data_IF_949415280752
#
_entry.id   IF_949415280752
#
_cell.length_a   1.000
_cell.length_b   1.000
_cell.length_c   1.000
_cell.angle_alpha   90.00
_cell.angle_beta   90.00
_cell.angle_gamma   90.00
#
_symmetry.space_group_name_H-M   'P 1'
#
loop_
_entity.id
_entity.type
_entity.pdbx_description
1 polymer ?
#
# COMPACT_ATOMS: atom_id res chain seq x y z
N UNK A 1 -12.81 35.25 14.82
CA UNK A 1 -12.34 34.45 14.16
C UNK A 1 -11.08 34.85 13.72
N UNK A 2 -9.73 34.39 13.96
CA UNK A 2 -8.17 35.04 13.23
C UNK A 2 -8.66 34.06 12.11
N UNK A 3 -7.35 35.00 11.45
CA UNK A 3 -7.45 34.47 9.76
C UNK A 3 -7.04 32.96 9.99
N UNK A 4 -5.78 32.17 10.97
CA UNK A 4 -5.48 31.04 11.09
C UNK A 4 -6.79 30.39 11.59
N UNK A 5 -7.64 30.34 12.11
CA UNK A 5 -8.58 29.46 12.09
C UNK A 5 -9.60 29.83 11.19
N UNK A 6 -10.05 30.40 10.57
CA UNK A 6 -10.67 30.85 9.05
C UNK A 6 -10.17 29.59 8.19
N UNK A 7 -9.20 29.66 7.97
CA UNK A 7 -8.39 29.13 7.00
C UNK A 7 -8.48 27.47 7.67
N UNK A 8 -7.80 27.32 8.86
CA UNK A 8 -8.48 25.74 9.61
C UNK A 8 -9.93 25.37 9.30
N UNK A 9 -10.66 26.08 9.48
CA UNK A 9 -12.13 25.63 9.61
C UNK A 9 -12.68 25.45 8.11
N UNK A 10 -12.06 26.08 7.31
CA UNK A 10 -12.66 25.84 5.16
C UNK A 10 -11.74 24.63 5.44
N UNK A 11 -10.47 24.12 5.46
CA UNK A 11 -10.27 23.19 5.03
C UNK A 11 -10.65 22.17 6.02
N UNK A 12 -11.06 21.86 6.86
CA UNK A 12 -11.28 20.90 7.96
C UNK A 12 -12.98 20.42 6.93
N UNK A 13 -13.82 21.43 6.63
CA UNK A 13 -14.95 20.92 5.81
C UNK A 13 -14.96 20.66 4.81
N UNK A 14 -13.64 21.23 4.04
CA UNK A 14 -13.36 20.64 2.31
C UNK A 14 -13.05 19.48 2.83
N UNK A 15 -11.98 18.86 3.35
CA UNK A 15 -11.31 17.59 4.04
C UNK A 15 -13.00 16.42 3.97
N UNK A 16 -13.58 16.69 4.94
CA UNK A 16 -15.03 16.10 5.86
C UNK A 16 -16.07 16.00 4.22
N UNK A 17 -15.99 16.79 3.81
CA UNK A 17 -16.81 16.53 2.49
C UNK A 17 -16.25 15.88 1.01
N UNK A 18 -15.06 15.87 1.39
CA UNK A 18 -13.82 14.68 0.25
C UNK A 18 -13.87 13.48 1.07
N UNK A 19 -14.01 13.29 1.89
CA UNK A 19 -14.20 12.35 2.77
C UNK A 19 -15.76 11.49 2.41
N UNK A 20 -16.49 12.43 2.40
CA UNK A 20 -18.29 11.84 1.99
C UNK A 20 -18.39 11.37 1.12
N UNK A 21 -17.66 11.57 0.00
CA UNK A 21 -17.56 11.66 -1.76
C UNK A 21 -17.63 10.39 -2.03
N UNK A 22 -16.97 9.28 -1.25
CA UNK A 22 -17.23 8.24 -1.64
C UNK A 22 -18.38 7.29 -1.18
N UNK A 23 -19.14 7.71 0.23
CA UNK A 23 -20.49 7.10 0.32
C UNK A 23 -21.69 7.95 -0.44
N UNK A 24 -21.57 9.00 -0.58
CA UNK A 24 -22.69 9.79 -1.86
C UNK A 24 -23.27 9.16 -2.58
N UNK A 25 -24.30 9.17 -2.43
CA UNK A 25 -25.23 9.18 -3.99
C UNK A 25 -25.19 10.00 -5.23
N UNK A 26 -24.97 9.23 -6.43
CA UNK A 26 -24.40 10.12 -7.62
C UNK A 26 -24.96 11.10 -8.26
N UNK A 27 -26.40 11.65 -7.73
CA UNK A 27 -26.95 12.54 -7.57
C UNK A 27 -25.94 13.68 -6.74
N UNK A 28 -25.64 13.38 -5.74
CA UNK A 28 -24.90 14.45 -4.50
C UNK A 28 -23.52 14.67 -4.74
N UNK A 29 -23.03 13.72 -5.31
CA UNK A 29 -21.15 13.70 -6.14
C UNK A 29 -21.05 14.91 -6.45
N UNK A 30 -21.56 15.15 -7.00
CA UNK A 30 -21.70 16.92 -8.35
C UNK A 30 -21.46 17.94 -7.31
N UNK A 31 -22.35 18.25 -6.53
CA UNK A 31 -22.81 19.66 -5.52
C UNK A 31 -21.39 19.22 -4.09
N UNK A 32 -21.24 17.98 -3.60
CA UNK A 32 -20.06 17.69 -2.88
C UNK A 32 -18.74 18.16 -3.57
N UNK A 33 -18.34 17.88 -4.71
CA UNK A 33 -17.28 17.86 -5.37
C UNK A 33 -16.98 19.37 -5.62
N UNK A 34 -18.20 20.58 -5.89
CA UNK A 34 -18.21 21.98 -5.53
C UNK A 34 -17.58 22.47 -4.46
N UNK A 35 -18.31 21.97 -3.47
CA UNK A 35 -17.80 22.65 -1.94
C UNK A 35 -16.32 22.07 -1.55
N UNK A 36 -16.28 20.94 -2.16
CA UNK A 36 -14.42 20.44 -1.81
C UNK A 36 -13.56 21.51 -2.61
N UNK A 37 -14.07 21.84 -3.69
CA UNK A 37 -13.38 23.06 -4.97
C UNK A 37 -12.60 23.90 -3.68
N UNK A 38 -14.07 24.53 -3.72
CA UNK A 38 -15.07 25.48 -3.40
C UNK A 38 -13.93 26.04 -2.22
N UNK A 39 -13.35 24.87 -1.15
CA UNK A 39 -13.30 25.29 0.53
C UNK A 39 -11.72 24.81 0.50
N UNK A 40 -11.11 24.04 -0.36
CA UNK A 40 -9.55 24.02 -0.42
C UNK A 40 -9.23 25.39 -0.99
N UNK A 41 -9.83 26.09 -2.21
CA UNK A 41 -9.29 27.37 -2.84
C UNK A 41 -9.41 28.25 -1.55
N UNK A 42 -10.60 28.68 -1.24
CA UNK A 42 -10.37 29.55 0.02
C UNK A 42 -9.83 29.16 1.41
N UNK A 43 -9.63 27.94 2.12
CA UNK A 43 -8.51 27.53 2.71
C UNK A 43 -7.28 28.12 2.48
N UNK A 44 -6.96 27.81 1.10
CA UNK A 44 -5.47 27.98 0.67
C UNK A 44 -5.10 29.16 0.60
N UNK A 45 -6.73 30.13 0.12
CA UNK A 45 -6.12 31.16 -0.37
C UNK A 45 -5.70 32.31 1.79
N UNK A 46 -6.80 31.42 2.45
CA UNK A 46 -6.92 32.24 3.46
C UNK A 46 -5.74 31.76 4.57
N UNK A 47 -5.44 30.26 4.34
CA UNK A 47 -3.76 30.40 5.10
C UNK A 47 -2.55 31.04 4.22
N UNK A 48 -2.41 30.43 3.40
CA UNK A 48 -1.18 31.33 2.58
C UNK A 48 -1.26 32.93 3.09
N UNK A 49 -2.45 34.08 2.98
CA UNK A 49 -2.50 34.79 3.64
C UNK A 49 -1.99 35.17 5.57
N UNK A 50 -2.71 33.76 5.92
CA UNK A 50 -2.04 33.99 7.18
C UNK A 50 -0.32 33.87 7.33
N UNK A 51 0.18 32.99 6.39
CA UNK A 51 1.71 32.83 6.02
C UNK A 51 2.05 34.19 5.83
N UNK A 52 1.53 35.20 5.15
CA UNK A 52 2.36 36.27 4.81
C UNK A 52 1.51 37.38 5.88
N UNK A 53 1.10 37.24 6.52
CA UNK A 53 0.38 38.03 8.01
C UNK A 53 1.57 38.01 9.07
N UNK A 54 2.16 36.37 9.38
CA UNK A 54 2.59 36.34 10.19
C UNK A 54 4.64 36.66 9.76
N UNK A 55 4.61 37.22 8.88
CA UNK A 55 5.87 38.41 8.38
C UNK A 55 5.84 39.27 8.12
N UNK A 56 4.83 40.23 7.27
CA UNK A 56 4.47 41.26 7.78
C UNK A 56 2.78 41.36 7.26
N UNK A 57 2.22 42.51 8.44
CA UNK A 57 0.72 42.38 8.56
C UNK A 57 0.08 43.34 7.86
N UNK A 58 0.88 44.24 7.12
CA UNK A 58 0.35 44.74 6.07
C UNK A 58 0.33 44.56 4.81
N UNK A 59 1.02 43.38 4.25
CA UNK A 59 1.39 42.83 3.12
C UNK A 59 0.11 41.74 2.71
N UNK A 60 -0.52 41.91 3.42
CA UNK A 60 -2.41 41.03 3.30
C UNK A 60 -3.14 41.99 2.66
N UNK A 61 -2.80 43.40 2.44
CA UNK A 61 -3.64 44.47 1.65
C UNK A 61 -3.10 44.71 0.49
N UNK A 62 -3.85 44.48 -0.88
CA UNK A 62 -3.63 44.83 -2.01
C UNK A 62 -2.82 46.11 -2.37
N UNK A 63 -3.45 47.33 -1.81
CA UNK A 63 -2.69 48.29 -1.98
C UNK A 63 -2.74 49.22 -0.85
N UNK A 64 -1.05 49.18 -0.37
CA UNK A 64 -0.86 49.66 0.70
C UNK A 64 -1.08 51.59 0.82
N UNK A 65 -1.15 52.23 -0.53
CA UNK A 65 -1.17 53.17 -0.59
C UNK A 65 -2.65 53.82 -0.01
N UNK A 66 -3.86 52.99 -0.76
CA UNK A 66 -4.82 53.29 -0.61
C UNK A 66 -5.69 52.73 0.73
N UNK A 67 -4.38 51.41 1.63
CA UNK A 67 -4.69 51.35 3.16
C UNK A 67 -4.70 52.50 3.53
N UNK A 68 -3.40 53.14 3.67
CA UNK A 68 -2.75 53.86 4.76
C UNK A 68 -3.54 55.40 4.50
N UNK A 69 -3.81 55.48 3.55
CA UNK A 69 -5.22 57.00 3.21
C UNK A 69 -6.25 56.79 3.77
N UNK A 70 -6.92 55.48 4.03
CA UNK A 70 -8.25 55.19 4.22
C UNK A 70 -8.23 55.01 5.96
N UNK A 71 -7.05 54.60 6.66
CA UNK A 71 -6.80 53.91 7.75
C UNK A 71 -6.83 55.41 8.05
N UNK A 72 -6.23 56.15 7.72
CA UNK A 72 -5.65 57.80 7.91
C UNK A 72 -7.11 58.12 8.52
N UNK A 73 -7.99 58.67 7.00
CA UNK A 73 -9.13 59.15 6.98
C UNK A 73 -10.15 58.41 8.26
N UNK A 74 -10.04 57.20 8.56
CA UNK A 74 -10.79 56.86 9.66
C UNK A 74 -10.81 56.82 10.89
N UNK A 75 -8.78 57.20 11.38
CA UNK A 75 -8.75 57.06 12.51
C UNK A 75 -9.09 58.99 12.79
N UNK A 76 -8.95 59.81 11.64
CA UNK A 76 -9.51 61.18 11.55
C UNK A 76 -11.17 61.72 12.14
N UNK A 77 -11.68 60.61 11.38
CA UNK A 77 -13.05 60.55 11.30
C UNK A 77 -13.58 59.99 12.78
N UNK A 78 -13.59 59.08 13.50
CA UNK A 78 -13.97 58.33 14.32
C UNK A 78 -13.56 59.18 15.59
N UNK A 79 -12.51 60.21 16.52
CA UNK A 79 -12.05 61.09 17.34
C UNK A 79 -11.28 59.96 18.43
N UNK A 80 -10.81 58.89 18.19
CA UNK A 80 -10.19 58.43 18.90
C UNK A 80 -10.56 57.32 19.60
N UNK A 81 -11.85 57.01 20.12
CA UNK A 81 -12.90 56.12 20.37
C UNK A 81 -12.36 54.55 19.85
N UNK A 82 -11.64 53.68 20.36
CA UNK A 82 -12.29 52.26 20.30
C UNK A 82 -12.41 51.80 18.97
N UNK A 83 -11.93 52.42 18.00
CA UNK A 83 -12.97 51.84 16.25
C UNK A 83 -12.03 50.82 15.49
N UNK A 84 -12.79 49.60 15.62
CA UNK A 84 -11.73 48.66 14.96
C UNK A 84 -11.12 49.42 13.66
N UNK A 85 -9.92 48.95 13.11
CA UNK A 85 -9.20 49.07 12.23
C UNK A 85 -10.10 49.23 10.78
N UNK A 86 -9.72 50.05 9.77
CA UNK A 86 -10.50 49.90 8.76
C UNK A 86 -10.19 48.70 7.93
N UNK A 87 -11.75 47.76 7.19
CA UNK A 87 -11.26 46.65 6.67
C UNK A 87 -10.93 46.85 5.45
N UNK A 88 -9.59 46.85 4.76
CA UNK A 88 -9.42 47.30 3.76
C UNK A 88 -9.26 46.02 2.81
N UNK A 89 -9.44 45.95 1.43
CA UNK A 89 -9.24 44.91 0.46
C UNK A 89 -7.74 44.20 0.58
N UNK A 90 -7.95 42.66 1.05
CA UNK A 90 -7.09 42.31 0.81
C UNK A 90 -6.59 41.60 -0.45
N UNK A 91 -5.42 41.09 -0.85
CA UNK A 91 -5.08 40.19 -2.21
C UNK A 91 -5.49 38.99 -1.95
N UNK A 92 -5.57 38.69 -3.80
CA UNK A 92 -6.43 37.97 -4.11
C UNK A 92 -5.60 36.10 -3.67
N UNK A 93 -6.27 35.08 -3.80
CA UNK A 93 -5.38 33.67 -4.01
C UNK A 93 -4.32 33.78 -4.24
N UNK A 94 -3.94 34.36 -5.77
CA UNK A 94 -2.91 33.94 -6.69
C UNK A 94 -1.36 34.88 -5.96
N UNK A 95 -2.04 35.98 -5.45
CA UNK A 95 -1.20 37.06 -4.94
C UNK A 95 -0.90 36.85 -3.15
N UNK A 96 -1.60 35.81 -2.97
CA UNK A 96 -1.31 35.85 -1.43
C UNK A 96 -0.22 34.18 -1.40
N UNK A 97 -0.64 33.37 -3.00
CA UNK A 97 0.71 31.95 -3.09
C UNK A 97 1.63 32.54 -3.00
N UNK A 98 2.15 34.13 -4.35
CA UNK A 98 3.39 34.84 -4.97
C UNK A 98 4.02 35.46 -3.56
N UNK A 99 3.22 36.35 -2.74
CA UNK A 99 4.13 36.64 -1.68
C UNK A 99 4.11 35.98 -0.52
N UNK A 100 3.46 35.14 -0.22
CA UNK A 100 3.90 33.85 1.00
C UNK A 100 4.91 33.25 0.42
N UNK A 101 5.45 32.55 -0.20
CA UNK A 101 6.17 31.46 -1.00
C UNK A 101 7.90 32.60 -1.64
N UNK A 102 7.76 33.75 -2.00
CA UNK A 102 9.20 34.49 -1.33
C UNK A 102 8.88 35.01 -0.20
N UNK A 103 7.82 35.38 1.04
CA UNK A 103 8.25 35.67 1.96
C UNK A 103 8.80 34.81 3.36
N UNK A 104 8.29 33.30 2.91
CA UNK A 104 8.77 32.04 3.16
C UNK A 104 9.55 31.46 2.98
N UNK A 105 10.59 31.98 1.67
CA UNK A 105 11.18 31.23 0.93
C UNK A 105 10.93 29.50 0.38
N UNK A 106 9.57 29.84 0.11
CA UNK A 106 8.56 28.52 -0.15
C UNK A 106 9.39 28.09 -1.28
N UNK A 107 9.92 26.49 -1.84
CA UNK A 107 9.65 25.62 -2.66
C UNK A 107 9.10 25.29 -3.65
N UNK A 108 8.44 26.07 -4.66
CA UNK A 108 6.80 25.80 -5.39
C UNK A 108 8.27 25.69 -6.75
N UNK A 109 7.84 24.59 -7.73
CA UNK A 109 8.15 23.93 -9.08
C UNK A 109 6.66 24.81 -9.81
N UNK A 110 7.21 25.26 -10.92
CA UNK A 110 6.45 25.62 -11.99
C UNK A 110 5.27 24.82 -12.07
N UNK A 111 5.29 23.64 -11.80
CA UNK A 111 4.47 22.47 -11.95
C UNK A 111 3.44 23.03 -11.07
N UNK A 112 3.99 22.96 -9.76
CA UNK A 112 2.84 23.04 -8.36
C UNK A 112 2.34 24.15 -8.68
N UNK A 113 3.40 25.18 -9.27
CA UNK A 113 2.56 26.91 -9.19
C UNK A 113 1.40 26.23 -9.96
N UNK A 114 1.83 26.15 -11.54
CA UNK A 114 0.41 25.63 -12.35
C UNK A 114 -0.83 25.06 -11.84
N UNK A 115 -0.90 24.24 -10.51
CA UNK A 115 -1.46 23.17 -10.19
C UNK A 115 -2.91 24.41 -9.46
N UNK A 116 -1.97 25.46 -8.82
CA UNK A 116 -2.87 26.32 -7.94
C UNK A 116 -3.86 27.31 -8.99
N UNK A 117 -3.18 27.71 -9.94
CA UNK A 117 -3.84 28.14 -11.53
C UNK A 117 -5.05 27.30 -11.69
N UNK A 118 -4.78 26.16 -11.96
CA UNK A 118 -6.04 25.20 -12.75
C UNK A 118 -6.94 25.24 -10.95
N UNK A 119 -7.04 25.34 -10.09
CA UNK A 119 -7.55 25.33 -9.56
C UNK A 119 -8.43 26.41 -9.13
N UNK A 120 -7.62 27.47 -9.52
CA UNK A 120 -8.14 29.18 -9.21
C UNK A 120 -9.36 29.03 -10.59
N UNK A 121 -8.57 28.29 -11.94
CA UNK A 121 -9.89 28.65 -12.60
C UNK A 121 -11.11 27.59 -12.67
N UNK A 122 -10.78 26.90 -12.32
CA UNK A 122 -11.78 25.74 -11.87
C UNK A 122 -12.86 25.86 -11.09
N UNK A 123 -12.20 26.97 -9.95
CA UNK A 123 -13.16 27.74 -9.19
C UNK A 123 -13.94 28.19 -9.73
N UNK A 124 -13.39 29.40 -10.57
CA UNK A 124 -14.39 30.73 -11.28
C UNK A 124 -15.11 29.79 -12.34
N UNK A 125 -15.03 29.09 -12.82
CA UNK A 125 -15.63 28.34 -14.49
C UNK A 125 -16.76 27.40 -13.06
N UNK A 126 -16.83 26.63 -11.96
CA UNK A 126 -17.99 26.41 -11.47
C UNK A 126 -18.68 27.19 -10.81
N UNK A 127 -18.68 28.75 -10.05
CA UNK A 127 -18.85 29.55 -9.67
C UNK A 127 -19.99 30.21 -10.57
N UNK A 128 -19.14 30.51 -12.04
CA UNK A 128 -20.19 30.99 -13.18
C UNK A 128 -20.92 30.48 -14.48
N UNK A 129 -20.42 29.12 -14.43
CA UNK A 129 -21.17 28.38 -15.64
C UNK A 129 -21.30 26.86 -15.30
N UNK A 130 -22.45 25.80 -15.89
CA UNK A 130 -22.33 24.44 -15.97
C UNK A 130 -21.41 23.95 -16.02
N UNK A 131 -20.58 23.92 -15.33
CA UNK A 131 -19.52 23.14 -15.84
C UNK A 131 -19.58 21.49 -15.67
N UNK A 132 -19.19 20.64 -16.70
CA UNK A 132 -18.96 19.23 -17.03
C UNK A 132 -17.78 18.88 -15.81
N UNK A 133 -18.21 18.31 -14.55
CA UNK A 133 -17.16 17.86 -13.55
C UNK A 133 -17.19 16.53 -13.79
N UNK A 134 -16.27 16.01 -14.93
CA UNK A 134 -15.53 14.63 -14.92
C UNK A 134 -14.88 15.09 -13.74
N UNK A 135 -15.37 13.53 -12.80
CA UNK A 135 -14.46 13.18 -11.86
C UNK A 135 -13.21 13.34 -12.33
N UNK A 136 -12.86 12.74 -12.73
CA UNK A 136 -11.30 12.08 -12.98
C UNK A 136 -10.05 13.11 -12.88
N UNK A 137 -10.94 14.19 -13.96
CA UNK A 137 -9.85 15.43 -13.41
C UNK A 137 -9.92 16.38 -12.30
N UNK A 138 -11.10 16.49 -11.90
CA UNK A 138 -10.72 16.86 -10.15
C UNK A 138 -10.03 15.88 -9.70
N UNK A 139 -10.21 15.21 -9.16
CA UNK A 139 -10.04 13.77 -8.11
C UNK A 139 -8.01 13.98 -8.07
N UNK A 140 -7.77 14.36 -9.40
CA UNK A 140 -6.30 14.37 -9.48
C UNK A 140 -5.59 15.66 -8.84
N UNK A 141 -6.20 16.86 -9.39
CA UNK A 141 -6.04 17.73 -8.84
C UNK A 141 -6.77 18.29 -7.60
N UNK A 142 -7.10 17.64 -6.99
CA UNK A 142 -7.54 17.74 -5.53
C UNK A 142 -6.36 16.81 -4.43
N UNK A 143 -6.03 15.93 -5.33
CA UNK A 143 -4.67 15.22 -4.87
C UNK A 143 -3.12 15.93 -4.70
N UNK A 144 -3.28 16.56 -5.79
CA UNK A 144 -1.91 17.35 -6.31
C UNK A 144 -2.01 18.35 -5.65
N UNK A 145 -3.31 19.15 -5.64
CA UNK A 145 -3.07 20.16 -4.04
C UNK A 145 -3.02 20.07 -2.63
N UNK A 146 -3.45 18.85 -2.22
CA UNK A 146 -2.90 18.59 -1.02
C UNK A 146 -1.98 18.15 -0.43
N UNK A 147 -0.90 17.46 -1.55
CA UNK A 147 0.02 17.12 -1.86
C UNK A 147 1.54 18.59 -1.63
N UNK A 148 0.78 19.76 -2.32
CA UNK A 148 1.35 20.96 -2.04
C UNK A 148 1.45 21.01 -0.63
N UNK A 149 -0.03 21.49 -0.43
CA UNK A 149 -0.17 22.40 0.48
C UNK A 149 -0.50 21.91 1.78
N UNK A 150 -0.06 20.65 2.56
CA UNK A 150 -0.38 19.40 3.39
C UNK A 150 1.36 19.80 4.07
N UNK A 151 2.29 19.91 3.61
CA UNK A 151 3.41 19.41 3.38
C UNK A 151 4.04 21.51 4.08
N UNK A 152 3.31 22.31 3.43
CA UNK A 152 4.01 23.68 3.65
C UNK A 152 2.70 23.83 4.84
N UNK A 153 1.86 23.74 5.08
CA UNK A 153 0.92 23.86 6.24
C UNK A 153 1.94 23.05 7.57
N UNK A 154 2.06 21.67 7.30
CA UNK A 154 2.94 21.12 8.56
C UNK A 154 4.39 21.82 9.03
N UNK A 155 4.74 22.33 7.75
CA UNK A 155 6.02 23.35 8.11
C UNK A 155 6.24 24.48 8.43
N UNK A 156 4.97 25.14 8.64
CA UNK A 156 5.05 26.70 8.30
C UNK A 156 3.75 27.26 9.61
N UNK A 157 2.56 26.27 9.85
CA UNK A 157 1.35 26.78 10.43
C UNK A 157 1.55 26.29 12.03
N UNK A 158 0.89 26.79 13.27
CA UNK A 158 1.35 26.46 14.32
C UNK A 158 0.32 24.93 14.72
N UNK A 159 0.76 24.12 15.33
CA UNK A 159 0.38 22.30 15.72
C UNK A 159 -0.31 22.10 14.52
N UNK A 160 -0.28 22.28 13.41
CA UNK A 160 -0.86 21.58 12.31
C UNK A 160 -1.33 20.60 12.09
N UNK A 161 0.14 19.17 12.78
CA UNK A 161 -0.18 18.33 12.82
C UNK A 161 -1.07 17.85 14.07
N UNK A 162 -1.07 18.60 15.03
CA UNK A 162 -2.21 18.37 15.99
C UNK A 162 -3.17 18.55 15.69
N UNK A 163 -3.83 19.49 15.01
CA UNK A 163 -5.07 20.13 14.72
C UNK A 163 -5.45 19.27 13.26
N UNK A 164 -4.89 18.45 12.49
CA UNK A 164 -5.07 17.19 12.19
C UNK A 164 -5.51 15.95 12.63
N UNK A 165 -5.29 15.80 13.49
CA UNK A 165 -5.22 14.37 14.44
C UNK A 165 -6.70 15.06 15.27
N UNK A 166 -7.06 15.87 16.30
CA UNK A 166 -8.21 16.45 16.67
C UNK A 166 -9.19 16.64 15.59
N UNK A 167 -8.90 17.19 14.28
CA UNK A 167 -10.22 17.07 13.83
C UNK A 167 -10.33 16.23 13.21
N UNK A 168 -9.82 14.77 12.95
CA UNK A 168 -9.63 13.38 11.80
C UNK A 168 -9.89 13.75 10.67
N UNK A 169 -8.79 14.58 9.98
CA UNK A 169 -8.50 14.87 8.84
C UNK A 169 -7.48 14.14 8.11
N UNK A 170 -7.33 12.96 8.82
CA UNK A 170 -6.33 11.90 7.77
C UNK A 170 -7.02 11.67 6.84
N UNK A 171 -6.56 11.34 5.75
CA UNK A 171 -7.27 10.80 4.32
C UNK A 171 -6.98 9.34 4.51
N UNK A 172 -7.72 8.35 5.04
CA UNK A 172 -6.96 7.25 5.27
C UNK A 172 -7.86 6.04 3.98
N UNK A 173 -7.24 4.68 4.47
CA UNK A 173 -7.81 3.41 3.59
C UNK A 173 -9.13 3.33 4.34
N UNK A 174 -10.52 1.93 4.10
CA UNK A 174 -11.39 1.81 5.41
C UNK A 174 -10.80 1.03 6.22
N UNK A 175 -11.24 1.47 7.10
CA UNK A 175 -10.83 0.40 8.90
C UNK A 175 -11.87 -0.22 8.91
N UNK A 176 -12.59 -1.37 8.48
CA UNK A 176 -13.60 -2.37 8.63
C UNK A 176 -13.59 -3.00 7.74
N UNK A 177 -12.86 -3.91 7.96
CA UNK A 177 -13.32 -5.63 7.22
C UNK A 177 -13.77 -6.59 8.36
N UNK A 178 -14.85 -7.38 7.65
CA UNK A 178 -15.18 -8.56 8.13
C UNK A 178 -14.61 -9.51 8.73
N UNK A 179 -13.62 -10.22 8.05
CA UNK A 179 -12.71 -10.79 7.75
C UNK A 179 -11.14 -10.66 7.41
N UNK A 180 -10.05 -10.08 8.38
CA UNK A 180 -8.92 -9.56 7.85
C UNK A 180 -7.93 -10.51 7.30
N UNK A 181 -8.21 -11.75 7.68
CA UNK A 181 -7.56 -13.10 7.13
C UNK A 181 -7.57 -13.29 5.30
N UNK A 182 -9.16 -13.34 5.37
CA UNK A 182 -9.95 -13.75 3.61
C UNK A 182 -9.53 -12.35 2.97
N UNK A 183 -10.08 -11.16 3.94
CA UNK A 183 -9.57 -9.87 3.46
C UNK A 183 -8.22 -9.74 2.49
N UNK A 184 -7.23 -9.68 3.37
CA UNK A 184 -6.08 -9.73 3.05
C UNK A 184 -5.65 -10.82 1.51
N UNK A 185 -6.03 -11.83 2.07
CA UNK A 185 -5.23 -12.83 0.74
C UNK A 185 -6.06 -12.50 -0.64
N UNK A 186 -7.71 -12.07 -0.29
CA UNK A 186 -8.07 -11.29 -1.94
C UNK A 186 -7.32 -10.82 -2.55
N UNK A 187 -7.41 -9.07 -1.49
CA UNK A 187 -6.52 -7.86 -1.93
C UNK A 187 -4.93 -8.20 -2.54
N UNK A 188 -4.54 -9.68 -1.97
CA UNK A 188 -3.08 -9.68 -2.30
C UNK A 188 -3.25 -10.64 -3.41
N UNK A 189 -3.91 -11.10 -3.61
CA UNK A 189 -3.85 -12.21 -5.34
C UNK A 189 -4.50 -10.95 -6.54
N UNK A 190 -5.95 -10.10 -6.05
CA UNK A 190 -6.41 -9.42 -6.94
C UNK A 190 -5.04 -8.40 -7.48
N UNK A 191 -4.54 -7.96 -6.71
CA UNK A 191 -3.70 -6.75 -6.59
C UNK A 191 -2.15 -7.45 -7.21
N UNK A 192 -2.03 -9.20 -7.12
CA UNK A 192 -0.73 -9.85 -7.75
C UNK A 192 -1.14 -9.70 -9.63
N UNK A 193 -2.47 -10.00 -9.80
CA UNK A 193 -2.92 -10.13 -10.78
C UNK A 193 -2.44 -9.09 -11.57
N UNK A 194 -3.19 -7.76 -11.19
CA UNK A 194 -2.80 -6.38 -11.89
C UNK A 194 -1.09 -6.00 -12.34
N UNK A 195 -0.66 -6.69 -11.65
CA UNK A 195 0.86 -6.52 -11.46
C UNK A 195 1.30 -7.40 -12.29
N UNK A 196 0.90 -8.36 -12.67
CA UNK A 196 1.46 -9.26 -13.58
C UNK A 196 1.30 -9.06 -15.02
N UNK A 197 -0.46 -8.45 -15.12
CA UNK A 197 -0.80 -8.35 -16.50
C UNK A 197 0.08 -7.11 -17.18
N UNK A 198 0.21 -6.47 -16.19
CA UNK A 198 0.72 -5.19 -16.55
C UNK A 198 2.49 -5.72 -16.56
N UNK A 199 3.33 -6.04 -15.97
CA UNK A 199 4.17 -6.88 -16.61
C UNK A 199 4.51 -7.53 -17.96
N UNK A 200 3.68 -8.81 -17.88
CA UNK A 200 3.27 -9.21 -19.28
C UNK A 200 3.05 -8.12 -19.75
N UNK A 201 2.01 -7.21 -20.22
CA UNK A 201 1.58 -5.82 -21.08
C UNK A 201 3.39 -5.31 -21.59
N UNK A 202 3.79 -4.63 -20.47
CA UNK A 202 5.41 -4.47 -21.17
C UNK A 202 6.11 -5.01 -21.46
N UNK A 203 6.64 -6.50 -21.54
CA UNK A 203 7.21 -7.90 -21.68
C UNK A 203 7.13 -7.96 -23.29
N UNK A 204 5.70 -8.02 -23.20
CA UNK A 204 5.35 -8.28 -24.65
C UNK A 204 5.46 -6.98 -25.73
N UNK A 205 5.67 -5.69 -25.42
CA UNK A 205 5.92 -4.61 -26.43
C UNK A 205 7.35 -4.37 -26.20
N UNK A 206 7.88 -4.77 -25.32
CA UNK A 206 9.51 -5.11 -25.47
C UNK A 206 10.21 -6.34 -26.67
N UNK A 207 9.08 -6.92 -26.92
CA UNK A 207 10.08 -7.96 -27.78
C UNK A 207 10.42 -7.13 -29.18
N UNK A 208 9.66 -6.35 -29.68
CA UNK A 208 10.50 -5.41 -30.71
C UNK A 208 10.91 -4.33 -30.01
N UNK A 209 12.09 -3.71 -30.01
CA UNK A 209 12.65 -2.94 -29.17
C UNK A 209 12.72 -1.56 -30.50
N UNK A 210 11.95 -1.61 -31.60
CA UNK A 210 11.37 -0.18 -32.19
C UNK A 210 9.95 -0.14 -31.62
N UNK A 211 9.63 -1.19 -31.67
CA UNK A 211 7.89 -0.88 -31.60
C UNK A 211 7.89 -0.41 -30.31
N UNK A 212 8.92 -0.95 -29.20
CA UNK A 212 8.75 -0.32 -27.95
C UNK A 212 8.82 1.33 -27.55
N UNK A 213 9.96 1.83 -28.15
CA UNK A 213 10.28 3.10 -28.40
C UNK A 213 9.49 3.65 -29.26
N UNK A 214 8.65 3.22 -30.02
CA UNK A 214 7.26 3.97 -30.75
C UNK A 214 6.17 4.03 -29.92
N UNK A 215 6.16 3.22 -29.10
CA UNK A 215 4.66 3.11 -28.04
C UNK A 215 5.26 3.94 -26.81
N UNK A 216 6.53 3.55 -26.82
CA UNK A 216 6.93 4.64 -25.52
C UNK A 216 7.08 6.02 -25.66
N UNK A 217 7.68 6.54 -26.57
CA UNK A 217 7.77 7.99 -27.49
C UNK A 217 5.89 7.99 -27.46
N UNK A 218 5.40 7.59 -27.74
CA UNK A 218 3.93 7.78 -27.91
C UNK A 218 3.22 8.28 -27.10
N UNK A 219 3.73 7.67 -25.59
CA UNK A 219 3.05 7.67 -24.46
C UNK A 219 3.66 8.82 -23.60
N UNK A 220 4.83 9.09 -23.82
CA UNK A 220 5.82 10.56 -23.65
C UNK A 220 5.01 11.71 -24.13
N UNK A 221 4.79 11.74 -25.50
CA UNK A 221 4.04 12.87 -25.58
C UNK A 221 2.11 12.97 -24.87
N UNK A 222 1.50 12.19 -25.43
CA UNK A 222 0.56 12.32 -24.32
C UNK A 222 0.73 12.30 -22.71
N UNK A 223 1.56 12.07 -22.23
CA UNK A 223 1.94 12.52 -20.92
C UNK A 223 2.24 14.58 -21.29
N UNK A 224 3.38 14.31 -21.66
CA UNK A 224 3.85 15.65 -21.90
C UNK A 224 2.50 16.90 -22.43
N UNK A 225 1.95 16.50 -22.99
CA UNK A 225 0.47 16.53 -23.39
C UNK A 225 -0.12 17.34 -22.26
N UNK A 226 -0.25 16.87 -20.81
CA UNK A 226 -1.01 16.88 -20.02
C UNK A 226 0.49 17.95 -19.10
N UNK A 227 0.88 19.00 -19.18
CA UNK A 227 1.90 19.91 -19.30
C UNK A 227 2.31 20.19 -17.64
N UNK A 228 0.49 20.26 -17.29
CA UNK A 228 0.51 20.57 -15.73
C UNK A 228 -0.25 19.32 -14.79
N UNK A 229 -0.19 18.19 -15.03
CA UNK A 229 0.12 17.32 -14.10
C UNK A 229 1.16 16.82 -14.06
N UNK A 230 1.77 16.46 -12.58
CA UNK A 230 3.12 15.71 -12.36
C UNK A 230 2.60 14.51 -11.80
N UNK A 231 3.89 13.81 -12.97
CA UNK A 231 4.00 12.53 -13.49
C UNK A 231 4.81 12.01 -11.96
N UNK A 232 4.38 10.60 -11.37
CA UNK A 232 5.37 9.86 -10.56
C UNK A 232 5.68 8.93 -11.05
N UNK A 233 6.52 8.44 -10.59
CA UNK A 233 7.46 6.81 -10.94
C UNK A 233 6.18 5.47 -10.57
N UNK A 234 5.86 4.98 -11.38
CA UNK A 234 4.95 4.41 -11.04
C UNK A 234 5.56 2.53 -10.40
N UNK A 235 4.84 1.83 -9.52
CA UNK A 235 5.29 1.63 -8.72
C UNK A 235 5.23 -0.15 -9.26
N UNK A 236 4.93 -0.27 -10.36
CA UNK A 236 5.36 -1.30 -11.05
C UNK A 236 6.03 -1.37 -11.88
N UNK A 237 6.25 -0.56 -13.31
CA UNK A 237 7.24 -0.63 -14.27
C UNK A 237 8.08 0.79 -14.15
N UNK A 238 8.26 0.92 -13.05
CA UNK A 238 9.40 1.95 -12.58
C UNK A 238 9.98 3.33 -13.47
N UNK A 239 8.95 3.58 -14.64
CA UNK A 239 8.90 4.58 -15.11
C UNK A 239 8.04 5.82 -14.59
N UNK A 240 8.57 6.90 -15.11
CA UNK A 240 7.69 8.11 -14.61
C UNK A 240 6.23 8.43 -15.28
N UNK A 241 5.41 7.67 -15.39
CA UNK A 241 4.16 7.76 -15.99
C UNK A 241 2.56 7.71 -15.25
N UNK A 242 2.97 7.57 -13.92
CA UNK A 242 1.82 7.62 -12.84
C UNK A 242 1.29 8.75 -12.22
N UNK A 243 0.10 8.40 -12.59
CA UNK A 243 -0.73 9.31 -12.00
C UNK A 243 -1.16 9.32 -11.09
N UNK A 244 -1.07 9.87 -9.84
CA UNK A 244 -1.98 10.00 -8.56
C UNK A 244 -3.07 10.34 -8.45
N UNK A 245 -4.25 9.97 -8.46
CA UNK A 245 -5.65 10.31 -8.92
C UNK A 245 -6.04 10.66 -7.53
N UNK A 246 -5.36 9.94 -6.18
CA UNK A 246 -5.94 10.33 -4.51
C UNK A 246 -4.74 9.78 -3.87
N UNK A 247 -4.39 10.05 -2.92
CA UNK A 247 -3.33 10.58 -1.67
C UNK A 247 -3.90 10.29 -0.33
N UNK A 248 -3.01 9.50 0.14
CA UNK A 248 -3.49 9.11 2.03
C UNK A 248 -2.49 10.29 2.76
N UNK A 249 -3.32 10.60 4.10
CA UNK A 249 -2.51 11.52 4.57
C UNK A 249 -2.87 11.10 5.82
N UNK A 250 -1.50 10.62 6.67
CA UNK A 250 -1.73 10.32 8.16
C UNK A 250 -0.65 11.46 8.75
N UNK A 251 -1.22 12.62 9.98
CA UNK A 251 -0.59 13.34 10.62
C UNK A 251 0.04 14.30 9.91
N UNK A 252 -0.81 14.79 8.73
CA UNK A 252 0.21 15.67 8.03
C UNK A 252 1.05 14.87 6.69
N UNK A 253 1.52 13.92 6.99
CA UNK A 253 2.11 13.31 5.94
C UNK A 253 1.60 12.43 4.96
N UNK A 254 1.92 12.91 3.74
CA UNK A 254 1.88 11.53 2.47
C UNK A 254 2.17 10.43 2.75
N UNK A 255 0.82 8.84 3.38
CA UNK A 255 1.95 7.83 3.36
C UNK A 255 1.28 6.77 2.16
N UNK A 256 0.43 6.99 1.50
CA UNK A 256 -0.06 6.02 0.08
C UNK A 256 -0.52 7.14 -0.46
N UNK A 257 -0.62 6.22 -2.25
CA UNK A 257 -1.57 6.56 -2.69
C UNK A 257 -2.23 5.70 -3.77
N UNK A 258 -3.08 6.60 -4.84
CA UNK A 258 -3.61 5.42 -5.99
C UNK A 258 -4.28 5.94 -6.66
N UNK A 259 -4.08 5.55 -7.87
CA UNK A 259 -4.14 5.94 -9.35
C UNK A 259 -3.90 4.86 -10.37
N UNK A 260 -3.11 5.75 -11.62
CA UNK A 260 -2.96 4.65 -12.81
C UNK A 260 -1.25 4.76 -13.22
N UNK A 261 -1.23 4.10 -13.83
CA UNK A 261 0.22 4.21 -15.22
C UNK A 261 -0.56 4.00 -16.39
N UNK A 262 0.04 5.51 -17.05
CA UNK A 262 -0.04 5.47 -18.96
C UNK A 262 1.06 4.81 -20.12
N UNK A 263 1.69 3.88 -19.00
CA UNK A 263 2.93 3.17 -19.74
C UNK A 263 2.30 1.81 -19.72
N UNK A 264 2.47 1.35 -18.46
CA UNK A 264 2.12 0.17 -18.50
C UNK A 264 0.38 -0.73 -17.75
N UNK A 265 -0.25 0.35 -17.81
CA UNK A 265 -1.75 0.16 -17.57
C UNK A 265 -2.65 -0.15 -16.31
N UNK A 266 -1.26 0.00 -15.51
CA UNK A 266 -1.65 -0.48 -13.79
C UNK A 266 -2.27 0.36 -13.50
N UNK A 267 -3.63 -0.04 -12.77
CA UNK A 267 -4.80 0.68 -12.32
C UNK A 267 -4.92 0.40 -10.53
N UNK A 268 -4.45 0.88 -9.76
CA UNK A 268 -4.69 0.88 -8.51
C UNK A 268 -5.36 1.74 -7.69
N UNK A 269 -6.46 1.01 -6.86
CA UNK A 269 -7.51 1.44 -6.37
C UNK A 269 -7.58 2.14 -4.72
N UNK A 270 -8.43 2.23 -4.20
CA UNK A 270 -8.23 2.91 -2.33
C UNK A 270 -7.88 0.99 -2.00
N UNK A 271 -8.43 0.11 -2.09
CA UNK A 271 -8.15 -1.39 -1.31
C UNK A 271 -6.60 -1.52 -1.20
N UNK A 272 -6.44 -1.50 -2.82
CA UNK A 272 -4.87 -1.78 -3.28
C UNK A 272 -3.61 -1.14 -2.42
N UNK A 273 -3.99 0.27 -2.53
CA UNK A 273 -3.17 1.34 -1.09
C UNK A 273 -3.71 0.75 -0.04
N UNK A 274 -4.69 0.74 0.40
CA UNK A 274 -4.99 0.21 2.09
C UNK A 274 -4.13 -0.70 1.98
N UNK A 275 -4.29 -2.03 1.37
CA UNK A 275 -3.75 -3.59 2.07
C UNK A 275 -1.94 -2.99 2.08
N UNK A 276 -1.55 -2.43 0.94
CA UNK A 276 -0.19 -2.31 0.52
C UNK A 276 0.63 -1.50 2.04
N UNK A 277 -0.48 -0.19 2.03
CA UNK A 277 -0.32 0.98 3.48
C UNK A 277 -0.12 -0.33 5.16
N UNK A 278 -0.94 -1.38 4.74
CA UNK A 278 -1.29 -1.87 6.45
C UNK A 278 -0.47 -3.01 6.62
N UNK A 279 -0.17 -3.27 4.89
CA UNK A 279 0.69 -5.07 5.61
C UNK A 279 2.03 -4.34 4.85
N UNK A 280 2.40 -3.81 4.32
CA UNK A 280 3.68 -3.65 3.25
C UNK A 280 4.55 -1.85 3.50
N UNK A 281 3.56 -1.25 4.32
CA UNK A 281 3.96 0.40 4.47
C UNK A 281 4.37 0.73 3.20
N UNK A 282 5.05 -0.04 2.18
CA UNK A 282 4.84 1.33 0.86
C UNK A 282 5.03 0.13 -0.38
N UNK A 283 4.53 0.23 -1.59
CA UNK A 283 4.50 0.04 -2.80
C UNK A 283 6.22 -1.03 -3.00
N UNK A 284 7.48 -0.29 -2.70
CA UNK A 284 8.61 -1.09 -2.85
C UNK A 284 9.04 -2.03 -1.72
N UNK A 285 7.88 -2.10 -0.81
CA UNK A 285 8.43 -2.75 0.00
C UNK A 285 7.16 -4.62 0.02
N UNK A 286 6.24 -4.21 -0.34
CA UNK A 286 5.28 -4.83 -1.57
C UNK A 286 6.18 -5.86 -2.62
N UNK A 287 6.46 -5.20 -3.44
CA UNK A 287 7.11 -5.79 -4.66
C UNK A 287 8.40 -5.94 -4.20
N UNK A 288 9.02 -5.94 -3.21
CA UNK A 288 10.58 -7.07 -2.80
C UNK A 288 9.75 -8.01 -1.69
N UNK A 289 8.99 -8.04 -1.19
CA UNK A 289 8.62 -8.89 -0.59
C UNK A 289 7.50 -9.98 -0.65
N UNK A 290 6.63 -9.49 -1.58
CA UNK A 290 5.35 -10.22 -1.97
C UNK A 290 5.30 -11.69 -2.16
N UNK A 291 6.26 -12.22 -2.77
CA UNK A 291 7.01 -13.33 -3.24
C UNK A 291 7.55 -14.44 -2.06
N UNK A 292 7.59 -13.88 -0.80
CA UNK A 292 8.23 -14.42 0.16
C UNK A 292 7.21 -14.08 1.06
N UNK A 293 6.00 -13.53 0.83
CA UNK A 293 4.55 -13.46 2.28
C UNK A 293 3.89 -14.32 2.51
N UNK A 294 4.63 -15.99 2.79
CA UNK A 294 3.58 -17.02 2.85
C UNK A 294 2.77 -16.94 4.12
N UNK A 295 2.71 -16.13 5.02
CA UNK A 295 1.96 -15.73 5.72
C UNK A 295 0.22 -15.65 4.97
N UNK A 296 0.32 -14.96 4.24
CA UNK A 296 -1.10 -14.30 3.99
C UNK A 296 -1.94 -16.00 3.58
N UNK A 297 -1.45 -16.72 3.09
CA UNK A 297 -2.00 -18.26 2.38
C UNK A 297 -1.59 -18.97 3.88
N UNK A 298 -1.01 -19.32 4.44
CA UNK A 298 -0.73 -19.99 5.60
C UNK A 298 -2.05 -19.84 6.48
N UNK A 299 -2.10 -18.71 6.92
CA UNK A 299 -3.05 -18.59 8.48
C UNK A 299 -3.82 -18.97 7.56
N UNK A 300 -4.75 -18.97 6.92
CA UNK A 300 -5.66 -19.61 6.24
C UNK A 300 -5.69 -21.00 5.78
N UNK A 301 -4.78 -21.88 5.34
CA UNK A 301 -4.66 -23.29 5.81
C UNK A 301 -4.52 -23.90 7.29
N UNK A 302 -4.39 -22.88 7.70
CA UNK A 302 -4.41 -23.48 9.39
C UNK A 302 -5.61 -23.49 10.05
N UNK A 303 -6.95 -22.42 9.19
CA UNK A 303 -7.86 -22.20 10.03
C UNK A 303 -9.12 -23.42 9.71
N UNK A 304 -9.58 -23.37 10.77
CA UNK A 304 -10.38 -24.82 11.12
C UNK A 304 -11.84 -24.27 10.95
N UNK A 305 -12.56 -22.96 10.68
CA UNK A 305 -13.62 -23.00 10.67
C UNK A 305 -13.51 -21.54 9.07
N UNK A 306 -12.38 -22.29 7.88
CA UNK A 306 -12.36 -21.63 6.88
C UNK A 306 -13.57 -21.13 5.97
N UNK A 307 -14.34 -22.74 5.89
CA UNK A 307 -15.67 -22.53 4.95
C UNK A 307 -16.84 -21.75 5.68
N UNK A 308 -16.94 -22.16 6.71
CA UNK A 308 -18.02 -20.99 7.37
C UNK A 308 -17.53 -19.33 6.99
N UNK A 309 -16.55 -18.91 7.36
CA UNK A 309 -16.35 -17.52 7.14
C UNK A 309 -16.02 -16.79 5.41
N UNK A 310 -15.87 -17.86 4.38
CA UNK A 310 -15.78 -17.62 3.28
C UNK A 310 -17.51 -17.16 2.94
N UNK A 311 -17.74 -15.18 2.46
CA UNK A 311 -18.87 -15.82 1.98
C UNK A 311 -19.19 -16.15 0.38
N UNK A 312 -20.17 -15.94 -0.08
CA UNK A 312 -20.60 -16.15 -1.48
C UNK A 312 -19.81 -15.22 -2.69
N UNK A 313 -19.66 -13.76 -1.96
CA UNK A 313 -19.17 -12.94 -2.64
C UNK A 313 -17.93 -13.00 -2.76
N UNK A 314 -17.14 -13.66 -1.63
CA UNK A 314 -15.93 -13.73 -1.43
C UNK A 314 -15.55 -14.70 -2.13
N UNK A 315 -16.13 -15.66 -2.47
CA UNK A 315 -15.65 -17.03 -2.76
C UNK A 315 -15.21 -17.00 -4.84
N UNK A 316 -16.65 -15.96 -5.04
CA UNK A 316 -16.84 -15.40 -6.35
C UNK A 316 -15.79 -14.76 -7.11
N UNK A 317 -15.19 -13.98 -6.16
CA UNK A 317 -13.84 -13.24 -6.49
C UNK A 317 -12.80 -13.45 -6.13
N UNK A 318 -12.59 -15.00 -5.31
CA UNK A 318 -11.51 -15.70 -4.85
C UNK A 318 -11.13 -16.62 -6.96
N UNK A 319 -12.43 -17.50 -7.41
CA UNK A 319 -12.28 -18.31 -8.52
C UNK A 319 -11.81 -16.97 -9.50
N UNK A 320 -12.66 -16.10 -9.80
CA UNK A 320 -11.73 -14.99 -11.16
C UNK A 320 -10.03 -15.07 -10.67
N UNK A 321 -9.81 -15.02 -9.89
CA UNK A 321 -7.67 -15.03 -9.53
C UNK A 321 -7.44 -16.28 -10.41
N UNK A 322 -7.68 -17.25 -10.33
CA UNK A 322 -7.38 -18.70 -10.54
C UNK A 322 -7.23 -19.01 -12.29
N UNK A 323 -8.58 -18.51 -12.68
CA UNK A 323 -8.24 -18.28 -14.31
C UNK A 323 -6.96 -18.00 -14.52
N UNK A 324 -5.94 -17.13 -14.12
CA UNK A 324 -4.36 -16.50 -14.56
C UNK A 324 -3.30 -17.15 -14.62
N UNK A 325 -2.29 -17.59 -15.63
CA UNK A 325 -1.62 -18.68 -15.65
C UNK A 325 -0.30 -18.32 -14.79
N UNK A 326 0.08 -17.27 -14.91
CA UNK A 326 0.86 -16.23 -13.54
C UNK A 326 0.49 -16.92 -12.12
N UNK A 327 -0.36 -16.52 -11.96
CA UNK A 327 -0.73 -16.85 -10.78
C UNK A 327 -1.22 -18.06 -10.66
N UNK A 328 -1.78 -19.07 -11.04
CA UNK A 328 -1.63 -20.33 -10.81
C UNK A 328 0.05 -21.17 -10.16
N UNK A 329 0.57 -20.29 -11.64
CA UNK A 329 2.39 -20.74 -11.20
C UNK A 329 3.20 -20.11 -10.18
N UNK A 330 2.64 -19.21 -9.59
CA UNK A 330 3.42 -18.23 -8.17
C UNK A 330 2.49 -19.00 -7.31
N UNK A 331 0.96 -19.58 -7.37
CA UNK A 331 1.10 -20.53 -5.95
C UNK A 331 1.26 -21.66 -6.07
N UNK A 332 1.41 -22.52 -6.86
CA UNK A 332 2.35 -23.72 -6.80
C UNK A 332 3.37 -23.43 -6.07
N UNK A 333 4.23 -22.53 -5.98
CA UNK A 333 5.95 -22.11 -5.32
C UNK A 333 5.22 -21.97 -3.94
N UNK A 334 4.14 -20.74 -4.05
CA UNK A 334 3.65 -20.59 -2.18
C UNK A 334 3.28 -21.45 -1.74
N UNK A 335 2.32 -22.88 -2.02
CA UNK A 335 1.67 -23.42 -1.62
C UNK A 335 2.60 -24.57 -1.15
N UNK A 336 3.92 -25.12 -2.27
CA UNK A 336 5.10 -25.77 -2.13
C UNK A 336 5.81 -25.65 -0.96
N UNK A 337 5.95 -24.01 -0.83
CA UNK A 337 7.05 -23.68 0.78
C UNK A 337 6.19 -23.61 1.82
N UNK A 338 4.46 -23.81 1.82
CA UNK A 338 4.10 -23.70 3.22
C UNK A 338 4.41 -25.13 3.14
N UNK A 339 3.58 -26.27 2.39
CA UNK A 339 3.65 -27.76 3.32
C UNK A 339 4.99 -28.14 3.52
N UNK A 340 6.25 -27.51 2.97
CA UNK A 340 7.53 -27.79 3.26
C UNK A 340 7.63 -27.48 4.42
N UNK A 341 7.51 -26.06 4.84
CA UNK A 341 7.50 -25.84 6.29
C UNK A 341 6.35 -26.46 7.15
N UNK A 342 5.70 -26.96 7.21
CA UNK A 342 4.57 -27.70 7.73
C UNK A 342 5.43 -28.85 7.94
N UNK A 343 5.77 -30.01 6.91
CA UNK A 343 6.40 -31.01 7.24
C UNK A 343 7.44 -30.91 7.68
N UNK A 344 8.45 -29.90 7.51
CA UNK A 344 10.02 -29.51 8.20
C UNK A 344 9.36 -29.46 9.76
N UNK A 345 8.65 -28.67 9.97
CA UNK A 345 8.18 -28.74 11.53
C UNK A 345 7.90 -29.95 12.00
N UNK A 346 7.03 -30.72 11.82
CA UNK A 346 6.80 -32.06 11.83
C UNK A 346 7.88 -33.01 12.77
N UNK A 347 8.93 -32.68 11.70
CA UNK A 347 10.04 -33.86 11.91
C UNK A 347 11.33 -33.38 12.84
N UNK A 348 10.86 -32.09 13.05
CA UNK A 348 12.05 -31.23 14.40
C UNK A 348 11.75 -32.38 15.37
N UNK A 349 10.60 -32.57 16.07
CA UNK A 349 10.57 -33.52 17.56
C UNK A 349 11.17 -34.78 16.36
N UNK A 350 11.20 -35.29 15.71
CA UNK A 350 12.26 -36.62 15.59
C UNK A 350 13.28 -37.04 15.54
N UNK A 351 14.06 -35.32 14.89
CA UNK A 351 15.02 -35.01 14.90
C UNK A 351 15.96 -35.70 16.54
N UNK A 352 15.42 -35.29 17.18
CA UNK A 352 15.76 -35.54 18.93
C UNK A 352 14.96 -37.06 19.55
N UNK A 353 15.22 -38.04 18.72
CA UNK A 353 14.30 -39.23 18.86
C UNK A 353 15.48 -40.03 17.84
N UNK A 354 16.32 -39.71 17.40
CA UNK A 354 17.15 -40.52 16.76
C UNK A 354 18.60 -41.36 17.48
N UNK A 355 18.16 -42.54 17.39
CA UNK A 355 19.79 -43.47 18.02
C UNK A 355 20.75 -43.63 17.19
N UNK A 356 21.71 -42.42 17.47
CA UNK A 356 22.72 -42.86 16.71
C UNK A 356 23.68 -44.02 17.21
N UNK A 357 24.38 -44.97 16.28
CA UNK A 357 25.57 -45.67 16.50
C UNK A 357 26.38 -45.04 17.10
N UNK A 358 26.88 -45.82 18.21
CA UNK A 358 28.32 -45.07 19.07
C UNK A 358 29.51 -45.40 18.24
N UNK A 359 30.05 -46.78 17.60
CA UNK A 359 30.73 -46.50 16.88
C UNK A 359 31.01 -46.04 15.61
N UNK A 360 30.07 -45.41 14.67
CA UNK A 360 29.95 -44.43 13.80
C UNK A 360 30.37 -42.98 14.49
N UNK A 361 29.55 -42.59 15.65
CA UNK A 361 30.02 -41.55 16.32
C UNK A 361 31.34 -41.33 16.71
N UNK A 362 32.17 -42.77 17.32
CA UNK A 362 33.69 -43.13 17.53
C UNK A 362 34.50 -42.55 16.07
N UNK A 363 33.87 -43.18 15.22
CA UNK A 363 34.79 -42.55 14.30
C UNK A 363 34.81 -41.04 13.62
N UNK A 364 33.58 -40.69 13.72
CA UNK A 364 33.44 -39.06 13.27
C UNK A 364 34.24 -38.50 14.52
N UNK A 365 34.60 -38.43 15.34
CA UNK A 365 35.39 -38.18 16.69
C UNK A 365 37.21 -37.94 15.74
N UNK A 366 37.09 -39.17 16.20
CA UNK A 366 38.56 -39.92 15.41
C UNK A 366 39.33 -39.29 14.24
N UNK A 367 38.10 -38.73 13.25
CA UNK A 367 38.45 -38.30 11.90
C UNK A 367 38.47 -36.39 11.80
N UNK A 368 37.64 -36.31 12.67
CA UNK A 368 36.72 -34.78 12.58
C UNK A 368 36.02 -35.20 11.32
N UNK A 369 35.12 -35.46 11.32
CA UNK A 369 34.26 -35.91 10.29
C UNK A 369 32.87 -35.64 10.78
N UNK A 370 31.80 -34.92 9.88
CA UNK A 370 30.30 -34.64 10.15
C UNK A 370 29.79 -36.32 9.76
N UNK A 371 28.95 -36.69 11.13
CA UNK A 371 28.05 -37.91 11.09
C UNK A 371 27.23 -37.56 9.74
N UNK A 372 27.02 -38.27 8.47
CA UNK A 372 25.85 -38.28 7.77
C UNK A 372 24.82 -39.45 8.04
N UNK A 373 23.35 -39.22 8.88
CA UNK A 373 22.59 -39.99 8.95
C UNK A 373 21.45 -39.92 8.22
N UNK A 374 21.02 -41.10 7.51
CA UNK A 374 19.86 -41.13 6.17
C UNK A 374 18.26 -41.46 7.13
N UNK A 375 17.74 -41.19 7.62
CA UNK A 375 15.64 -42.11 8.28
C UNK A 375 14.68 -41.96 7.37
N UNK A 376 14.47 -42.56 7.07
CA UNK A 376 12.82 -42.89 6.53
C UNK A 376 11.98 -42.96 7.41
N UNK A 377 10.84 -41.76 7.48
CA UNK A 377 9.72 -41.52 8.46
C UNK A 377 8.80 -42.32 7.75
N UNK A 378 7.84 -43.43 8.29
CA UNK A 378 6.52 -43.95 8.06
C UNK A 378 5.74 -44.27 8.69
N UNK A 379 5.72 -43.16 9.83
CA UNK A 379 4.82 -42.76 10.77
C UNK A 379 5.31 -41.32 11.06
N UNK A 380 3.82 -40.70 11.30
CA UNK A 380 3.61 -39.51 11.62
C UNK A 380 2.85 -39.45 13.04
N UNK A 381 2.55 -38.51 13.79
CA UNK A 381 1.96 -38.20 15.01
C UNK A 381 0.31 -37.82 14.01
N UNK A 382 -0.95 -38.53 14.43
CA UNK A 382 -2.33 -38.48 14.33
C UNK A 382 -2.98 -36.84 14.35
N UNK A 383 -2.54 -36.18 14.82
CA UNK A 383 -2.62 -34.59 14.93
C UNK A 383 -2.19 -34.43 13.68
N UNK A 384 -1.00 -34.20 13.48
CA UNK A 384 -0.11 -33.24 12.32
C UNK A 384 -0.61 -34.02 10.95
N UNK A 385 -1.17 -35.32 10.64
CA UNK A 385 -1.72 -35.77 9.81
C UNK A 385 -2.99 -35.17 9.41
N UNK A 386 -3.86 -34.69 10.80
CA UNK A 386 -5.31 -34.23 10.53
C UNK A 386 -4.85 -33.05 9.98
N UNK A 387 -3.70 -31.99 10.69
CA UNK A 387 -3.44 -30.41 10.47
C UNK A 387 -3.18 -30.49 8.94
N UNK A 388 -2.41 -31.43 8.62
CA UNK A 388 -2.12 -31.52 7.03
C UNK A 388 -3.52 -31.37 6.01
N UNK A 389 -3.94 -32.40 6.54
CA UNK A 389 -4.98 -32.73 6.28
C UNK A 389 -5.94 -31.48 5.85
N UNK A 390 -6.17 -31.15 7.10
CA UNK A 390 -6.97 -29.55 6.96
C UNK A 390 -6.30 -28.44 6.29
N UNK A 391 -5.19 -28.51 5.75
CA UNK A 391 -4.68 -27.54 4.98
C UNK A 391 -5.00 -27.80 3.81
N UNK A 392 -4.76 -29.04 3.22
CA UNK A 392 -5.30 -29.45 1.94
C UNK A 392 -6.67 -29.00 1.74
N UNK A 393 -7.86 -29.87 2.53
CA UNK A 393 -9.21 -29.08 2.33
C UNK A 393 -9.18 -27.57 2.22
N UNK A 394 -8.53 -26.93 2.60
CA UNK A 394 -8.45 -25.27 2.84
C UNK A 394 -8.39 -25.16 1.70
N UNK A 395 -6.74 -25.45 0.89
CA UNK A 395 -7.11 -25.12 -0.42
C UNK A 395 -8.48 -25.42 -1.49
N UNK A 396 -9.14 -26.47 -1.06
CA UNK A 396 -10.43 -26.80 -1.79
C UNK A 396 -11.52 -25.40 -1.25
N UNK A 397 -11.62 -25.16 -0.24
CA UNK A 397 -12.39 -24.16 0.70
C UNK A 397 -11.75 -23.22 -0.41
N UNK A 398 -10.64 -22.46 -0.63
CA UNK A 398 -10.10 -21.29 -1.36
C UNK A 398 -10.39 -21.77 -2.62
N UNK A 399 -10.61 -22.65 -3.36
CA UNK A 399 -10.95 -23.15 -4.55
C UNK A 399 -9.76 -23.08 -5.41
N UNK A 400 -8.76 -23.10 -4.80
CA UNK A 400 -7.51 -23.85 -5.52
C UNK A 400 -7.90 -24.90 -6.23
N UNK A 401 -7.43 -24.85 -7.38
CA UNK A 401 -7.11 -25.81 -8.27
C UNK A 401 -6.74 -27.01 -7.97
N UNK A 402 -7.67 -28.17 -7.39
CA UNK A 402 -7.15 -29.15 -7.13
C UNK A 402 -5.44 -29.89 -8.02
N UNK A 403 -5.22 -29.61 -9.14
CA UNK A 403 -3.69 -29.80 -10.18
C UNK A 403 -2.57 -28.85 -9.34
N UNK A 404 -3.34 -28.02 -8.76
CA UNK A 404 -2.12 -27.07 -8.22
C UNK A 404 -1.83 -27.68 -6.50
N UNK A 405 -2.33 -27.51 -5.98
CA UNK A 405 -2.59 -27.97 -4.76
C UNK A 405 -1.91 -29.14 -4.37
N UNK A 406 -2.58 -30.25 -5.21
CA UNK A 406 -1.95 -31.84 -5.30
C UNK A 406 -0.35 -31.69 -5.86
N UNK A 407 -0.21 -31.27 -6.79
CA UNK A 407 0.68 -30.75 -7.05
C UNK A 407 2.22 -30.78 -6.03
N UNK A 408 1.52 -29.46 -5.67
CA UNK A 408 2.95 -28.81 -4.35
C UNK A 408 2.97 -29.29 -3.28
N UNK A 409 1.33 -30.53 -2.89
CA UNK A 409 1.53 -31.19 -1.54
C UNK A 409 2.90 -32.72 -2.18
N UNK A 410 2.63 -33.21 -3.46
CA UNK A 410 3.01 -34.42 -3.73
C UNK A 410 4.98 -33.70 -4.17
N UNK A 411 5.25 -32.42 -4.26
CA UNK A 411 6.84 -32.36 -4.72
C UNK A 411 6.93 -31.93 -3.04
N UNK A 412 6.47 -31.33 -1.96
CA UNK A 412 6.75 -31.33 -0.60
C UNK A 412 7.29 -32.63 0.36
N UNK A 413 6.08 -33.82 0.05
CA UNK A 413 6.65 -35.08 0.16
C UNK A 413 7.79 -35.79 -0.02
N UNK A 414 7.70 -35.34 -1.53
CA UNK A 414 8.98 -36.31 -2.35
C UNK A 414 10.56 -35.50 -2.17
N UNK A 415 10.40 -34.03 -1.26
CA UNK A 415 11.78 -33.93 -0.69
C UNK A 415 12.51 -34.36 0.06
N UNK A 416 13.89 -34.02 -0.11
CA UNK A 416 14.54 -34.31 0.86
C UNK A 416 15.06 -33.16 2.24
N UNK A 417 14.31 -33.76 3.29
CA UNK A 417 14.32 -32.58 4.58
C UNK A 417 15.67 -32.81 5.26
N UNK A 418 16.61 -31.73 5.25
CA UNK A 418 17.76 -31.57 5.59
C UNK A 418 18.39 -30.93 6.87
N UNK A 419 18.42 -31.43 8.43
CA UNK A 419 18.40 -31.09 9.52
C UNK A 419 20.18 -31.07 9.98
N UNK A 420 20.66 -30.29 10.49
CA UNK A 420 21.93 -30.17 11.27
C UNK A 420 21.44 -30.05 12.70
N UNK A 421 22.35 -31.08 13.28
CA UNK A 421 22.16 -30.71 14.72
C UNK A 421 24.07 -31.40 15.52
N UNK A 422 23.89 -31.46 16.46
CA UNK A 422 24.82 -32.17 17.51
C UNK A 422 24.48 -32.81 18.91
N UNK A 423 25.51 -33.71 18.85
CA UNK A 423 25.04 -34.65 19.87
C UNK A 423 26.10 -34.93 20.38
N UNK A 424 25.98 -34.87 22.22
CA UNK A 424 26.83 -35.31 22.85
C UNK A 424 27.31 -36.62 22.90
N UNK A 425 29.00 -36.90 22.91
CA UNK A 425 29.26 -38.55 22.93
C UNK A 425 30.65 -38.43 23.48
N UNK A 426 30.68 -39.69 24.71
CA UNK A 426 31.18 -39.96 25.60
C UNK A 426 32.73 -40.70 24.48
N UNK A 427 33.56 -40.24 24.16
CA UNK A 427 34.59 -40.87 23.66
C UNK A 427 35.50 -41.96 24.12
N UNK A 428 35.53 -42.69 24.00
CA UNK A 428 36.33 -43.68 24.75
C UNK A 428 37.90 -44.10 24.42
N UNK A 429 37.96 -43.51 24.11
CA UNK A 429 39.72 -43.57 23.35
C UNK A 429 40.24 -41.95 24.17
N UNK A 430 39.82 -41.17 24.16
CA UNK A 430 40.60 -39.68 25.25
C UNK A 430 40.17 -39.89 26.38
N UNK A 431 38.77 -40.59 26.84
CA UNK A 431 38.04 -40.49 28.34
C UNK A 431 37.36 -38.82 28.49
N UNK A 432 37.26 -38.26 27.03
CA UNK A 432 36.38 -36.97 27.12
C UNK A 432 35.08 -36.74 26.48
N UNK A 433 34.32 -35.71 27.00
CA UNK A 433 32.45 -35.95 26.43
C UNK A 433 32.95 -35.15 25.16
N UNK A 434 32.53 -35.18 24.09
CA UNK A 434 32.65 -34.26 22.90
C UNK A 434 32.05 -34.31 22.30
N UNK A 435 31.87 -32.79 21.32
CA UNK A 435 29.96 -33.12 20.41
C UNK A 435 30.76 -32.93 19.42
N UNK A 436 29.51 -33.97 18.72
CA UNK A 436 29.37 -34.66 17.04
C UNK A 436 28.50 -33.49 16.49
N UNK A 437 29.14 -33.32 15.57
CA UNK A 437 28.38 -32.46 14.46
C UNK A 437 27.53 -33.89 13.51
N UNK A 438 26.19 -33.41 13.13
CA UNK A 438 25.64 -34.64 12.76
C UNK A 438 24.60 -33.93 11.75
N UNK A 439 24.50 -34.11 10.71
CA UNK A 439 23.69 -33.99 9.41
C UNK A 439 22.68 -34.74 9.15
N UNK A 440 21.18 -34.95 9.58
CA UNK A 440 20.43 -35.86 9.13
C UNK A 440 19.59 -35.24 8.02
N UNK A 441 19.30 -36.71 7.28
CA UNK A 441 18.53 -36.62 5.85
C UNK A 441 17.36 -37.20 6.36
N UNK A 442 15.93 -36.39 6.18
CA UNK A 442 15.04 -37.54 6.37
C UNK A 442 14.13 -37.62 4.64
N UNK A 443 13.60 -38.80 4.74
CA UNK A 443 12.31 -39.21 3.68
C UNK A 443 10.84 -39.59 4.37
N UNK A 444 10.23 -38.73 3.77
CA UNK A 444 8.46 -38.76 4.31
C UNK A 444 8.12 -40.29 3.04
N UNK A 445 7.74 -41.03 3.91
CA UNK A 445 7.42 -42.45 3.10
C UNK A 445 6.16 -41.67 2.61
N UNK A 446 5.39 -41.71 1.46
CA UNK A 446 4.33 -41.47 1.05
C UNK A 446 2.70 -41.94 1.09
N UNK A 447 3.26 -43.06 1.56
CA UNK A 447 1.94 -43.88 1.80
C UNK A 447 1.42 -43.56 3.30
N UNK A 448 2.09 -43.17 3.92
CA UNK A 448 1.50 -41.60 5.15
C UNK A 448 -0.18 -40.87 4.59
N UNK A 449 0.43 -40.59 4.12
CA UNK A 449 -1.18 -39.91 2.98
C UNK A 449 -1.91 -40.02 2.35
N UNK A 450 -1.81 -41.13 1.76
CA UNK A 450 -2.58 -42.33 1.28
C UNK A 450 -3.67 -42.41 1.14
N UNK A 451 -4.59 -41.51 2.37
CA UNK A 451 -5.81 -40.98 2.48
C UNK A 451 -6.19 -39.79 2.08
N UNK A 452 -5.57 -39.05 2.18
CA UNK A 452 -5.26 -37.59 1.68
C UNK A 452 -4.92 -37.15 0.20
N UNK A 453 -4.22 -38.57 -0.21
CA UNK A 453 -3.95 -38.51 -2.05
C UNK A 453 -4.80 -38.84 -2.23
N UNK A 454 -5.61 -39.78 -2.07
CA UNK A 454 -6.44 -40.28 -2.72
C UNK A 454 -8.03 -39.49 -2.67
N UNK A 455 -8.39 -39.05 -1.17
CA UNK A 455 -9.57 -38.01 -1.67
C UNK A 455 -9.50 -37.09 -2.90
N UNK A 456 -8.00 -36.46 -2.83
CA UNK A 456 -7.62 -35.73 -4.01
C UNK A 456 -7.59 -35.68 -5.50
N UNK A 457 -7.57 -37.31 -5.62
CA UNK A 457 -7.53 -37.88 -6.99
C UNK A 457 -8.91 -37.59 -7.33
N UNK A 458 -9.68 -37.95 -6.57
CA UNK A 458 -11.04 -38.10 -7.26
C UNK A 458 -12.02 -36.65 -7.18
N UNK A 459 -11.79 -35.64 -6.46
CA UNK A 459 -12.44 -34.44 -6.66
C UNK A 459 -11.91 -33.43 -7.12
#
# INVERSE_FOLDING_TARGET
MDILENGLHSLKNAIHNLKQLETAPESDREYIIKDVIIGIHHSTETLFKYLVKEKQELLIFKDLNDYFTKEMKYRLNNNGENSKSYIGNTITYKEAIDRAAILNDLKISNIDYGTFDKLNKLRNSITHHEYDLTEDLIKYLIAQVLTIVFPIYNGKLPNFKEYVKEHKLDLKGTSQVNDLHIWKFIRHFTLLKKVFISNQFIKEHKEDDKEFNKFFNGKKKERDSESLIKFHECPCCKEEFFKKEYVYFEAAEEVMYYGHCLLCNISLNKDDANYIEMTYGSYDSFLKLFKKDIAILKDLLYMEDLASRISSEDASVINAFWDDEEINAFLLEYIEAIFDKALFDVLVDDCYSINYDSSELDDAVAWNKELEVSEVIDHIHEFDVSQIKQMVTNCTVLQIKPEISNTAFNNAIEQEFVMNTCVGHHYPHTNEDVTVDVKITFKLDPSIFNEIIMDNQFS
#
